data_IF_460555253219
#
_entry.id   IF_460555253219
#
_cell.length_a   1.000
_cell.length_b   1.000
_cell.length_c   1.000
_cell.angle_alpha   90.00
_cell.angle_beta   90.00
_cell.angle_gamma   90.00
#
_symmetry.space_group_name_H-M   'P 1'
#
loop_
_entity.id
_entity.type
_entity.pdbx_description
1 polymer ?
#
# COMPACT_ATOMS: atom_id res chain seq x y z
N UNK A 1 5.39 -5.96 -21.24
CA UNK A 1 4.03 -6.38 -21.03
C UNK A 1 3.38 -7.04 -22.10
N UNK A 2 3.86 -7.15 -23.21
CA UNK A 2 3.52 -7.79 -24.18
C UNK A 2 3.62 -9.31 -24.27
N UNK A 3 4.40 -10.07 -23.63
CA UNK A 3 4.21 -11.54 -23.68
C UNK A 3 2.96 -11.92 -22.83
N UNK A 4 3.29 -11.49 -21.63
CA UNK A 4 2.69 -11.64 -21.09
C UNK A 4 0.82 -11.44 -20.83
N UNK A 5 0.53 -10.31 -22.20
CA UNK A 5 -1.04 -10.25 -22.29
C UNK A 5 -1.03 -11.42 -23.95
N UNK A 6 -0.13 -11.65 -24.57
CA UNK A 6 -0.28 -13.09 -25.65
C UNK A 6 -0.10 -14.28 -24.67
N UNK A 7 -0.40 -14.60 -23.28
CA UNK A 7 -1.32 -15.68 -22.80
C UNK A 7 -1.93 -15.76 -22.72
N UNK A 8 -2.66 -14.75 -21.83
CA UNK A 8 -4.06 -14.15 -22.09
C UNK A 8 -4.59 -12.71 -21.95
N UNK A 9 -4.83 -12.20 -22.93
CA UNK A 9 -4.62 -10.60 -22.89
C UNK A 9 -5.87 -9.66 -21.62
N UNK A 10 -7.04 -10.79 -22.03
CA UNK A 10 -8.35 -10.40 -21.17
C UNK A 10 -8.00 -10.42 -19.54
N UNK A 11 -7.09 -11.96 -19.24
CA UNK A 11 -6.57 -12.03 -17.92
C UNK A 11 -5.39 -10.89 -17.19
N UNK A 12 -4.56 -10.73 -18.32
CA UNK A 12 -3.97 -9.68 -18.06
C UNK A 12 -4.30 -8.24 -17.73
N UNK A 13 -5.22 -7.87 -18.81
CA UNK A 13 -6.17 -6.85 -18.47
C UNK A 13 -7.21 -6.49 -16.99
N UNK A 14 -7.76 -7.76 -17.03
CA UNK A 14 -8.54 -7.70 -15.39
C UNK A 14 -7.42 -7.52 -14.03
N UNK A 15 -6.41 -8.51 -14.14
CA UNK A 15 -5.20 -8.36 -13.36
C UNK A 15 -4.49 -7.03 -13.21
N UNK A 16 -4.41 -6.24 -14.22
CA UNK A 16 -3.89 -5.12 -14.30
C UNK A 16 -4.89 -3.61 -13.66
N UNK A 17 -6.04 -3.44 -14.09
CA UNK A 17 -7.23 -3.00 -13.21
C UNK A 17 -7.48 -3.40 -11.90
N UNK A 18 -7.21 -4.73 -11.59
CA UNK A 18 -7.76 -4.68 -9.96
C UNK A 18 -6.35 -4.46 -9.37
N UNK A 19 -5.14 -4.34 -9.47
CA UNK A 19 -4.01 -3.68 -9.01
C UNK A 19 -3.87 -2.23 -9.49
N UNK A 20 -4.38 -1.56 -10.08
CA UNK A 20 -5.17 -0.41 -10.74
C UNK A 20 -5.58 0.48 -9.88
N UNK A 21 -6.84 -0.55 -9.37
CA UNK A 21 -7.76 -0.07 -8.27
C UNK A 21 -7.44 -0.34 -6.61
N UNK A 22 -6.55 -1.11 -6.69
CA UNK A 22 -5.45 -1.10 -5.40
C UNK A 22 -4.92 0.54 -5.27
N UNK A 23 -4.11 0.57 -6.47
CA UNK A 23 -3.11 1.89 -6.34
C UNK A 23 -3.88 3.06 -5.83
N UNK A 24 -5.19 3.19 -6.37
CA UNK A 24 -6.09 4.44 -6.15
C UNK A 24 -6.95 4.37 -5.02
N UNK A 25 -6.57 3.03 -4.55
CA UNK A 25 -7.54 3.18 -2.82
C UNK A 25 -5.93 3.62 -1.85
N UNK A 26 -4.77 3.13 -2.50
CA UNK A 26 -3.62 3.00 -1.52
C UNK A 26 -2.78 4.95 -1.14
N UNK A 27 -3.41 5.64 -2.30
CA UNK A 27 -3.54 6.80 -2.22
C UNK A 27 -4.70 7.69 -1.43
N UNK A 28 -5.46 7.45 -1.54
CA UNK A 28 -6.58 7.69 -0.86
C UNK A 28 -6.50 7.52 0.73
N UNK A 29 -5.39 6.49 1.01
CA UNK A 29 -5.46 5.74 2.22
C UNK A 29 -4.35 6.69 3.00
N UNK A 30 -3.21 6.84 2.32
CA UNK A 30 -2.13 7.50 2.45
C UNK A 30 -2.51 9.24 3.32
N UNK A 31 -3.29 10.16 1.72
CA UNK A 31 -3.46 11.21 1.87
C UNK A 31 -4.37 11.15 3.29
N UNK A 32 -5.29 10.26 3.85
CA UNK A 32 -5.92 10.34 4.72
C UNK A 32 -5.15 10.31 5.89
N UNK A 33 -4.29 9.01 6.40
CA UNK A 33 -3.23 8.80 6.94
C UNK A 33 -2.43 10.21 7.05
N UNK A 34 -2.25 11.12 6.58
CA UNK A 34 -1.08 11.94 6.50
C UNK A 34 -1.96 13.43 6.95
N UNK A 35 -3.27 13.18 6.72
CA UNK A 35 -4.48 14.31 7.65
C UNK A 35 -4.15 14.23 8.65
N UNK A 36 -4.53 13.06 9.28
CA UNK A 36 -4.77 12.06 10.76
C UNK A 36 -3.51 12.89 11.24
N UNK A 37 -2.38 12.33 10.84
CA UNK A 37 -1.22 12.54 11.70
C UNK A 37 -0.84 14.10 11.86
N UNK A 38 -1.17 14.83 10.63
CA UNK A 38 -1.03 16.40 10.68
C UNK A 38 -2.04 17.20 12.10
N UNK A 39 -3.00 16.29 12.29
CA UNK A 39 -3.78 16.95 13.88
C UNK A 39 -3.37 16.34 14.84
N UNK A 40 -2.52 15.19 14.42
CA UNK A 40 -1.88 15.15 16.15
C UNK A 40 -0.68 15.60 16.83
N UNK A 41 -0.88 15.99 17.80
CA UNK A 41 0.02 16.93 18.85
C UNK A 41 1.82 15.87 19.08
N UNK A 42 1.83 14.99 18.50
CA UNK A 42 2.66 13.88 18.55
C UNK A 42 3.77 14.44 17.54
N UNK A 43 4.92 14.73 18.27
CA UNK A 43 5.84 15.06 17.62
C UNK A 43 6.62 14.24 16.56
N UNK A 44 6.65 12.74 17.02
CA UNK A 44 6.79 11.68 16.55
C UNK A 44 6.53 11.17 15.38
N UNK A 45 5.16 11.45 15.76
CA UNK A 45 4.23 11.03 14.57
C UNK A 45 4.56 11.81 13.22
N UNK A 46 4.90 13.31 13.49
CA UNK A 46 4.61 14.52 12.62
C UNK A 46 5.84 14.42 11.69
N UNK A 47 7.12 13.72 12.62
CA UNK A 47 8.21 13.29 11.63
C UNK A 47 8.21 12.64 10.67
N UNK A 48 7.49 11.40 10.66
CA UNK A 48 6.55 10.86 9.27
C UNK A 48 5.99 11.35 8.05
N UNK A 49 5.73 12.50 8.35
CA UNK A 49 5.15 13.26 7.18
C UNK A 49 5.78 13.46 5.54
N UNK A 50 7.04 13.40 6.09
CA UNK A 50 8.10 13.46 4.68
C UNK A 50 8.12 12.03 3.60
N UNK A 51 8.39 11.42 5.08
CA UNK A 51 8.25 9.92 4.09
C UNK A 51 6.77 9.62 3.80
N UNK A 52 5.86 9.48 4.44
CA UNK A 52 4.08 9.18 3.85
C UNK A 52 3.98 9.77 2.73
N UNK A 53 4.12 11.46 2.64
CA UNK A 53 4.51 11.88 1.57
C UNK A 53 4.94 11.05 0.39
N UNK A 54 6.27 10.62 0.20
CA UNK A 54 7.23 9.87 -0.63
C UNK A 54 6.34 8.58 -0.68
N UNK A 55 6.03 8.22 -0.14
CA UNK A 55 5.17 6.79 -0.61
C UNK A 55 4.07 7.19 -0.73
N UNK A 56 3.17 7.92 -0.65
CA UNK A 56 2.26 8.28 -1.60
C UNK A 56 2.37 8.89 -2.69
N UNK A 57 3.42 9.39 -3.32
CA UNK A 57 3.89 9.94 -4.60
C UNK A 57 4.01 8.71 -5.49
N UNK A 58 4.85 7.86 -4.76
CA UNK A 58 5.35 6.30 -5.27
C UNK A 58 3.51 5.91 -6.03
N UNK A 59 2.75 5.39 -5.01
CA UNK A 59 1.60 4.92 -5.04
C UNK A 59 1.33 5.33 -6.36
N UNK A 60 1.00 6.87 -6.42
CA UNK A 60 0.60 7.87 -7.20
C UNK A 60 1.32 7.61 -8.76
N UNK A 61 2.47 7.00 -8.62
CA UNK A 61 3.66 7.16 -10.27
C UNK A 61 2.60 5.20 -10.28
N UNK A 62 2.72 4.63 -9.55
CA UNK A 62 2.06 2.95 -9.83
C UNK A 62 1.02 3.40 -10.39
N UNK A 63 -0.21 4.11 -9.84
CA UNK A 63 -1.50 4.33 -10.33
C UNK A 63 -1.04 4.74 -11.92
N UNK A 64 -0.93 5.74 -12.56
CA UNK A 64 -0.25 6.51 -13.28
C UNK A 64 0.21 5.66 -14.85
N UNK A 65 1.28 4.62 -14.34
CA UNK A 65 1.58 3.39 -14.73
C UNK A 65 0.99 2.80 -15.28
N UNK A 66 0.20 1.75 -14.10
CA UNK A 66 -0.97 0.68 -14.61
C UNK A 66 -1.82 1.34 -15.65
N UNK A 67 -1.89 2.41 -15.14
CA UNK A 67 -3.23 3.23 -16.48
C UNK A 67 -2.59 3.38 -18.10
N UNK A 68 -1.58 3.40 -17.74
CA UNK A 68 -0.55 3.68 -19.26
C UNK A 68 -0.75 1.77 -20.07
N UNK A 69 0.32 0.98 -18.84
CA UNK A 69 -0.34 0.02 -19.22
C UNK A 69 -1.04 -1.03 -19.59
N UNK A 70 -2.43 -0.54 -19.09
CA UNK A 70 -3.84 -0.82 -19.71
C UNK A 70 -4.40 -0.23 -20.86
N UNK A 71 -3.99 0.77 -20.79
CA UNK A 71 -4.30 1.70 -22.59
C UNK A 71 -3.39 0.72 -23.07
N UNK A 72 -2.56 0.86 -23.11
CA UNK A 72 -0.79 0.40 -24.01
C UNK A 72 -1.47 -1.49 -24.69
N UNK A 73 -2.12 -1.96 -23.81
CA UNK A 73 -2.69 -3.28 -24.05
C UNK A 73 -4.25 -3.03 -24.87
N UNK A 74 -4.83 -1.96 -25.15
CA UNK A 74 -6.27 -1.88 -25.19
C UNK A 74 -7.29 -2.22 -24.75
N UNK A 75 -6.91 -2.15 -23.28
CA UNK A 75 -8.06 -2.22 -22.01
C UNK A 75 -8.31 -1.06 -21.84
N UNK A 76 -9.29 -1.01 -20.74
CA UNK A 76 -9.97 0.84 -20.23
C UNK A 76 -9.50 0.56 -18.82
N UNK A 77 -8.69 1.42 -18.62
CA UNK A 77 -8.39 1.40 -17.24
C UNK A 77 -9.33 2.39 -16.26
N UNK A 78 -10.29 2.77 -16.72
CA UNK A 78 -11.85 2.96 -16.37
C UNK A 78 -12.78 2.15 -16.22
N UNK A 79 -12.59 0.83 -16.70
CA UNK A 79 -13.51 -0.44 -16.76
C UNK A 79 -13.44 -1.17 -15.08
N UNK A 80 -14.97 -1.21 -15.32
CA UNK A 80 -14.77 -2.09 -14.08
C UNK A 80 -15.10 -3.41 -14.49
N UNK A 81 -14.06 -4.44 -14.26
CA UNK A 81 -13.70 -5.71 -14.48
C UNK A 81 -14.35 -6.51 -13.31
N UNK A 82 -13.79 -7.92 -13.59
CA UNK A 82 -14.24 -8.58 -12.45
C UNK A 82 -13.27 -8.51 -10.52
N UNK A 83 -11.89 -8.34 -11.31
CA UNK A 83 -11.31 -8.35 -10.20
C UNK A 83 -11.51 -6.84 -9.65
N UNK A 84 -11.41 -5.64 -10.37
CA UNK A 84 -11.72 -4.70 -9.59
C UNK A 84 -12.64 -4.48 -8.91
N UNK A 85 -13.83 -5.17 -9.42
CA UNK A 85 -14.92 -5.20 -8.27
C UNK A 85 -14.64 -5.84 -6.82
N UNK A 86 -14.17 -7.19 -7.22
CA UNK A 86 -13.52 -7.86 -6.08
C UNK A 86 -12.66 -7.10 -5.19
N UNK A 87 -11.17 -6.38 -5.61
CA UNK A 87 -10.56 -5.50 -4.81
C UNK A 87 -11.11 -4.54 -4.23
N UNK A 88 -12.19 -3.75 -4.54
CA UNK A 88 -12.59 -2.31 -4.26
C UNK A 88 -13.40 -3.20 -2.56
N UNK A 89 -14.28 -4.32 -2.80
CA UNK A 89 -15.24 -5.16 -2.09
C UNK A 89 -14.23 -5.42 -0.63
N UNK A 90 -13.11 -6.08 -0.76
CA UNK A 90 -11.73 -6.19 -0.07
C UNK A 90 -11.10 -5.20 0.62
N UNK A 91 -10.90 -3.93 -0.10
CA UNK A 91 -10.09 -2.91 0.28
C UNK A 91 -11.54 -1.88 1.14
N UNK A 92 -12.81 -1.91 1.25
CA UNK A 92 -13.54 -1.51 1.68
C UNK A 92 -13.48 -1.58 3.37
N UNK A 93 -13.06 -2.75 3.96
CA UNK A 93 -12.59 -2.42 5.26
C UNK A 93 -11.89 -1.63 5.89
N UNK A 94 -10.74 -1.63 4.85
CA UNK A 94 -9.47 -0.64 5.08
C UNK A 94 -10.30 0.96 4.80
N UNK A 95 -10.43 1.48 4.14
CA UNK A 95 -11.15 2.80 3.75
C UNK A 95 -12.10 2.91 4.83
N UNK A 96 -12.74 1.94 5.91
CA UNK A 96 -13.95 2.33 6.87
C UNK A 96 -13.26 2.48 7.64
N UNK A 97 -11.80 2.31 8.07
CA UNK A 97 -10.81 2.27 9.33
C UNK A 97 -10.05 3.59 9.38
N UNK A 98 -9.84 4.21 7.42
CA UNK A 98 -8.76 5.13 7.27
C UNK A 98 -9.44 6.20 7.12
N UNK A 99 -10.53 6.17 6.42
CA UNK A 99 -11.34 7.31 6.46
C UNK A 99 -12.40 7.67 6.74
N UNK A 100 -12.88 6.84 7.47
CA UNK A 100 -14.22 7.34 7.92
C UNK A 100 -14.63 6.99 10.01
N UNK A 101 -13.66 5.91 9.92
CA UNK A 101 -14.06 5.11 11.21
C UNK A 101 -13.47 5.61 12.75
N UNK A 102 -11.73 5.63 12.62
CA UNK A 102 -11.00 6.30 13.71
C UNK A 102 -9.91 6.90 14.01
N UNK A 103 -10.51 7.78 15.32
CA UNK A 103 -9.45 8.86 15.15
C UNK A 103 -7.84 8.40 15.49
N UNK A 104 -7.78 7.22 16.17
CA UNK A 104 -6.89 6.70 16.50
C UNK A 104 -5.70 6.53 15.79
N UNK A 105 -4.37 7.27 15.62
CA UNK A 105 -3.54 7.58 14.49
C UNK A 105 -2.72 5.78 14.02
N UNK A 106 -2.75 4.85 15.66
CA UNK A 106 -2.43 3.97 15.81
C UNK A 106 -3.50 2.84 14.95
N UNK A 107 -4.82 2.95 14.86
CA UNK A 107 -5.46 1.89 14.60
C UNK A 107 -5.42 2.40 12.63
N UNK A 108 -5.23 3.57 12.20
CA UNK A 108 -5.45 4.08 10.99
C UNK A 108 -3.93 3.44 10.17
N UNK A 109 -2.32 3.12 11.06
CA UNK A 109 -1.20 2.90 10.84
C UNK A 109 -1.58 1.20 10.85
N UNK A 110 -1.81 0.64 11.42
CA UNK A 110 -2.56 -0.89 11.58
C UNK A 110 -3.30 -1.23 10.63
N UNK A 111 -4.03 -0.98 9.86
CA UNK A 111 -5.32 -0.64 8.57
C UNK A 111 -3.76 -0.51 7.63
N UNK A 112 -3.40 0.79 7.72
CA UNK A 112 -2.11 0.56 6.51
C UNK A 112 -1.13 -0.49 6.54
N UNK A 113 -0.76 -1.14 7.55
CA UNK A 113 0.07 -2.27 7.44
C UNK A 113 -0.66 -3.48 7.04
N UNK A 114 -1.91 -3.70 6.69
CA UNK A 114 -2.71 -4.54 6.00
C UNK A 114 -2.75 -4.67 4.94
N UNK A 115 -2.93 -3.14 4.07
CA UNK A 115 -2.81 -3.05 2.81
C UNK A 115 -1.63 -2.55 2.09
N UNK A 116 -0.22 -2.34 3.04
CA UNK A 116 1.07 -2.53 2.51
C UNK A 116 1.35 -4.36 2.35
N UNK A 117 0.72 -5.18 3.20
CA UNK A 117 0.74 -6.81 3.33
C UNK A 117 0.49 -7.14 1.75
N UNK A 118 -0.84 -6.48 1.32
CA UNK A 118 -1.58 -7.02 0.13
C UNK A 118 -0.82 -6.32 -0.71
N UNK A 119 -0.84 -5.02 -1.05
CA UNK A 119 -0.34 -4.53 -1.98
C UNK A 119 1.03 -5.35 -2.58
N UNK A 120 2.23 -5.66 -1.38
CA UNK A 120 3.59 -6.46 -2.11
C UNK A 120 3.30 -7.73 -2.44
N UNK A 121 2.13 -8.53 -1.61
CA UNK A 121 2.29 -9.68 -1.74
C UNK A 121 1.40 -9.55 -3.86
N UNK A 122 0.47 -8.74 -4.17
CA UNK A 122 0.21 -8.11 -5.45
C UNK A 122 1.37 -8.00 -6.41
N UNK A 123 1.84 -7.34 -5.79
CA UNK A 123 3.03 -7.13 -7.23
C UNK A 123 4.29 -8.17 -7.06
N UNK A 124 4.59 -9.01 -6.24
CA UNK A 124 4.55 -10.02 -6.19
C UNK A 124 4.38 -11.48 -7.33
N UNK A 125 3.53 -11.55 -6.95
CA UNK A 125 2.26 -12.34 -8.03
C UNK A 125 2.73 -11.53 -9.54
N UNK A 126 2.45 -10.06 -9.58
CA UNK A 126 2.73 -9.69 -11.37
C UNK A 126 3.89 -10.18 -11.51
N UNK A 127 5.18 -10.08 -10.70
CA UNK A 127 6.18 -10.22 -10.82
C UNK A 127 6.45 -11.98 -11.31
N UNK A 128 5.92 -12.67 -10.66
CA UNK A 128 6.40 -14.11 -10.60
C UNK A 128 5.71 -14.70 -12.12
N UNK A 129 4.54 -14.15 -12.38
CA UNK A 129 4.16 -14.02 -13.88
C UNK A 129 4.35 -13.77 -14.71
N UNK A 130 5.18 -12.73 -15.03
CA UNK A 130 5.78 -11.73 -15.95
C UNK A 130 7.41 -13.05 -16.51
N UNK A 131 7.84 -13.17 -14.64
CA UNK A 131 9.17 -14.20 -15.52
C UNK A 131 8.76 -15.58 -15.70
N UNK A 132 7.91 -16.18 -15.30
CA UNK A 132 7.09 -17.26 -16.11
C UNK A 132 6.76 -17.08 -17.74
N UNK A 133 5.99 -15.79 -17.82
CA UNK A 133 5.62 -15.58 -19.20
C UNK A 133 7.18 -15.23 -20.28
N UNK A 134 8.03 -15.30 -19.42
CA UNK A 134 9.40 -14.63 -20.04
C UNK A 134 9.22 -13.27 -20.47
N UNK A 135 8.57 -12.33 -20.12
CA UNK A 135 8.25 -10.77 -20.31
C UNK A 135 9.19 -9.77 -19.51
N UNK A 136 10.67 -9.84 -19.79
CA UNK A 136 11.93 -9.13 -19.26
C UNK A 136 11.37 -8.06 -19.02
N UNK A 137 10.28 -7.22 -19.92
CA UNK A 137 10.28 -5.90 -19.80
C UNK A 137 8.97 -5.45 -18.58
N UNK A 138 8.05 -6.59 -18.57
CA UNK A 138 7.04 -6.78 -17.27
C UNK A 138 8.13 -7.12 -16.18
N UNK A 139 8.91 -7.82 -16.15
CA UNK A 139 9.33 -8.43 -14.56
C UNK A 139 10.22 -7.10 -14.28
N UNK A 140 11.09 -6.82 -15.19
CA UNK A 140 11.72 -5.41 -14.50
C UNK A 140 10.91 -4.29 -13.85
N UNK A 141 9.82 -3.96 -14.97
CA UNK A 141 9.20 -2.81 -14.36
C UNK A 141 7.96 -3.44 -12.98
N UNK A 142 7.63 -4.65 -12.29
CA UNK A 142 7.09 -4.91 -10.81
C UNK A 142 8.36 -5.31 -10.32
N UNK A 143 9.13 -5.53 -10.47
CA UNK A 143 10.19 -5.73 -9.70
C UNK A 143 11.04 -4.50 -9.04
N UNK A 144 10.48 -3.51 -9.66
CA UNK A 144 11.00 -1.76 -9.32
C UNK A 144 9.81 -1.45 -8.32
N UNK A 145 8.44 -1.64 -8.56
CA UNK A 145 7.26 -1.64 -7.85
C UNK A 145 7.35 -2.15 -6.69
N UNK A 146 7.52 -3.51 -6.83
CA UNK A 146 7.57 -4.27 -5.63
C UNK A 146 8.97 -4.00 -4.33
N UNK A 147 9.53 -3.15 -4.91
CA UNK A 147 11.04 -3.04 -4.47
C UNK A 147 10.63 -1.52 -3.46
N UNK A 148 10.08 -1.21 -4.11
CA UNK A 148 9.37 0.48 -3.28
C UNK A 148 8.61 -0.09 -2.33
N UNK A 149 7.22 -0.97 -2.72
CA UNK A 149 6.63 -1.32 -1.53
C UNK A 149 7.16 -2.33 -0.59
N UNK A 150 8.29 -2.83 -0.90
CA UNK A 150 9.22 -3.56 0.28
C UNK A 150 9.55 -2.31 1.14
N UNK A 151 9.93 -1.32 0.67
CA UNK A 151 10.49 -0.26 1.90
C UNK A 151 9.19 0.50 2.32
N UNK A 152 7.86 0.47 2.25
CA UNK A 152 6.44 1.17 2.16
C UNK A 152 6.27 0.21 3.59
N UNK A 153 6.13 -1.36 3.09
CA UNK A 153 5.89 -2.30 4.29
C UNK A 153 6.62 -2.59 5.10
N UNK A 154 7.80 -2.37 5.03
CA UNK A 154 8.85 -1.82 5.86
C UNK A 154 8.70 -1.12 6.80
N UNK A 155 8.99 0.27 6.48
CA UNK A 155 8.54 1.48 7.17
C UNK A 155 7.02 1.32 8.34
N UNK A 156 6.00 1.16 7.59
CA UNK A 156 4.61 0.86 8.46
C UNK A 156 5.16 -0.22 9.55
N UNK A 157 5.59 -1.29 9.04
CA UNK A 157 5.73 -1.85 10.34
C UNK A 157 6.03 -2.03 11.34
N UNK A 158 7.36 -1.15 10.96
CA UNK A 158 8.49 -0.48 12.31
C UNK A 158 7.63 0.30 12.99
N UNK A 159 6.60 1.63 12.06
CA UNK A 159 5.89 2.45 13.01
C UNK A 159 4.73 2.15 13.84
N UNK A 160 4.11 0.66 13.14
CA UNK A 160 2.78 -0.03 13.75
C UNK A 160 3.46 -0.56 15.52
N UNK A 161 4.62 -1.34 15.11
CA UNK A 161 5.17 -2.10 16.51
C UNK A 161 6.04 -1.18 17.37
N UNK A 162 6.74 0.02 16.90
CA UNK A 162 6.90 1.23 18.09
C UNK A 162 5.96 1.77 18.97
N UNK A 163 4.59 2.23 18.02
CA UNK A 163 3.09 2.21 18.39
C UNK A 163 3.00 1.25 19.27
N UNK A 164 2.76 0.41 18.94
CA UNK A 164 2.09 -0.63 19.97
C UNK A 164 3.20 -1.16 21.24
N UNK A 165 3.92 -1.09 20.98
CA UNK A 165 4.97 -1.15 21.99
C UNK A 165 4.87 0.05 23.12
N UNK A 166 5.13 1.35 22.79
CA UNK A 166 5.04 2.34 23.83
C UNK A 166 3.65 2.39 24.53
N UNK A 167 2.38 2.41 23.76
CA UNK A 167 1.13 1.64 24.19
C UNK A 167 1.29 0.86 25.20
N UNK A 168 1.26 -0.39 25.04
CA UNK A 168 1.44 -1.13 26.15
C UNK A 168 2.99 -1.74 27.10
N UNK A 169 4.15 -1.00 26.82
CA UNK A 169 5.31 -0.98 27.52
C UNK A 169 5.30 0.43 28.31
N UNK A 170 4.74 1.49 27.73
CA UNK A 170 4.72 2.87 27.89
C UNK A 170 6.11 3.24 27.07
N UNK A 171 6.73 4.56 27.49
CA UNK A 171 8.01 5.13 27.06
C UNK A 171 9.02 4.12 27.49
N UNK A 172 10.66 4.17 27.02
CA UNK A 172 11.29 3.50 27.59
C UNK A 172 11.71 4.20 29.09
N UNK A 173 11.42 5.67 29.18
CA UNK A 173 12.15 6.29 30.51
C UNK A 173 11.17 5.84 31.81
N UNK A 174 9.82 5.52 31.25
CA UNK A 174 8.86 5.02 31.80
C UNK A 174 9.00 3.85 32.62
N UNK A 175 9.17 2.80 31.65
CA UNK A 175 9.58 1.14 32.01
C UNK A 175 10.54 1.18 32.78
N UNK A 176 11.75 2.02 33.05
CA UNK A 176 12.64 2.27 33.68
C UNK A 176 12.38 2.46 35.16
N UNK A 177 11.27 3.42 34.94
CA UNK A 177 10.71 3.66 36.53
C UNK A 177 9.99 2.90 37.01
N UNK A 178 9.13 2.21 36.04
CA UNK A 178 8.29 0.65 36.59
C UNK A 178 9.04 -0.35 36.76
N UNK A 179 10.31 -0.82 36.30
CA UNK A 179 11.61 -1.73 37.06
C UNK A 179 12.42 -1.39 38.22
N UNK A 180 12.15 0.35 38.65
CA UNK A 180 12.80 0.70 39.63
C UNK A 180 11.72 1.13 40.74
N UNK A 181 10.77 0.60 41.04
CA UNK A 181 9.31 1.84 42.15
C UNK A 181 10.45 2.32 43.54
N UNK A 182 10.49 3.77 43.64
CA UNK A 182 10.84 3.88 44.85
C UNK A 182 10.47 3.71 46.00
#
# INVERSE_FOLDING_TARGET
MQKLAQMNKDKAVDLLNERLTFERASVRLYDSTMEKIRRTADPGLQNLLGQLKKYRDQEKEHEEWLEEQIRALGGDAHAETEMSRLITLESKGLEQVVLDGDPSPTHTLHAMLTAELVDNAGWQLLLELADEAGDDEAREAFKQRLHEEEDHLIFVRQIVERCTRTELLGTPEQAVEMAHPT
#
